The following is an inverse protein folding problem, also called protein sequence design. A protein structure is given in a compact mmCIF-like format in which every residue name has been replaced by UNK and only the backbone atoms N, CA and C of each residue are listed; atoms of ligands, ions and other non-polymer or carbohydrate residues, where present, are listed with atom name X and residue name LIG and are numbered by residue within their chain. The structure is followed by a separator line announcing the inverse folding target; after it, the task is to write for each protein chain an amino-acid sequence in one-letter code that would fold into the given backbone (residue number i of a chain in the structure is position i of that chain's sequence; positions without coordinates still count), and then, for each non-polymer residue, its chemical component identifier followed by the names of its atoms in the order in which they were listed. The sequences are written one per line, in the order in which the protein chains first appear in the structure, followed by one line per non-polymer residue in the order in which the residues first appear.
data_IF_273362257070
#
_entry.id   IF_273362257070
#
_cell.length_a   1.000
_cell.length_b   1.000
_cell.length_c   1.000
_cell.angle_alpha   90.00
_cell.angle_beta   90.00
_cell.angle_gamma   90.00
#
_symmetry.space_group_name_H-M   'P 1'
#
loop_
_entity.id
_entity.type
_entity.pdbx_description
1 polymer ?
#
# COMPACT_ATOMS: atom_id res chain seq x y z
N UNK A 1 38.50 20.72 4.19
CA UNK A 1 37.55 19.72 3.93
C UNK A 1 36.98 18.63 4.37
N UNK A 2 36.19 18.61 5.19
CA UNK A 2 35.95 17.31 6.34
C UNK A 2 36.00 16.00 5.32
N UNK A 3 37.06 15.24 5.65
CA UNK A 3 37.01 13.81 5.29
C UNK A 3 36.18 12.81 5.11
N UNK A 4 34.96 12.28 4.45
CA UNK A 4 33.85 11.70 4.65
C UNK A 4 34.26 9.91 5.13
N UNK A 5 34.62 10.13 6.81
CA UNK A 5 35.00 8.60 7.30
C UNK A 5 34.15 7.42 7.28
N UNK A 6 34.74 6.44 7.26
CA UNK A 6 34.16 4.93 6.79
C UNK A 6 32.56 4.75 7.54
N UNK A 7 32.83 5.22 8.87
CA UNK A 7 30.87 5.40 9.32
C UNK A 7 29.69 5.98 8.57
N UNK A 8 30.34 7.43 7.41
CA UNK A 8 29.53 7.73 6.70
C UNK A 8 28.50 6.52 5.65
N UNK A 9 30.05 6.13 4.72
CA UNK A 9 29.88 4.91 3.55
C UNK A 9 28.80 3.69 4.07
N UNK A 10 29.12 3.73 5.47
CA UNK A 10 28.58 2.24 6.63
C UNK A 10 27.25 3.06 6.46
N UNK A 11 26.82 3.90 7.21
CA UNK A 11 25.45 4.49 6.85
C UNK A 11 24.78 4.35 6.11
N UNK A 12 25.20 4.93 4.53
CA UNK A 12 24.70 5.15 3.24
C UNK A 12 24.46 3.48 2.99
N UNK A 13 25.21 2.59 3.01
CA UNK A 13 25.07 1.13 2.69
C UNK A 13 23.94 1.08 3.01
N UNK A 14 23.71 0.95 4.39
CA UNK A 14 22.57 0.30 5.50
C UNK A 14 21.30 1.38 4.67
N UNK A 15 21.33 2.60 4.55
CA UNK A 15 20.12 3.25 3.98
C UNK A 15 19.46 2.65 2.66
N UNK A 16 20.79 2.16 2.08
CA UNK A 16 20.10 1.86 0.19
C UNK A 16 20.28 0.56 0.41
N UNK A 17 21.29 -0.43 0.81
CA UNK A 17 21.14 -1.47 0.79
C UNK A 17 20.27 -2.58 1.57
N UNK A 18 19.38 -2.03 2.84
CA UNK A 18 18.41 -3.03 3.48
C UNK A 18 17.31 -2.82 2.72
N UNK A 19 17.05 -1.53 2.32
CA UNK A 19 15.69 -1.31 1.08
C UNK A 19 15.51 -2.42 -0.21
N UNK A 20 16.69 -2.30 -0.62
CA UNK A 20 17.40 -3.13 -1.98
C UNK A 20 16.67 -4.69 -1.53
N UNK A 21 17.62 -4.76 -0.40
CA UNK A 21 17.19 -6.64 0.18
C UNK A 21 15.99 -6.57 0.16
N UNK A 22 15.26 -5.75 0.53
CA UNK A 22 13.50 -5.97 1.24
C UNK A 22 12.74 -6.04 -0.48
N UNK A 23 13.04 -5.02 -1.37
CA UNK A 23 12.47 -5.10 -2.67
C UNK A 23 12.92 -6.32 -3.80
N UNK A 24 13.76 -6.60 -3.99
CA UNK A 24 14.56 -7.78 -4.35
C UNK A 24 14.09 -9.15 -3.98
N UNK A 25 13.37 -9.26 -2.81
CA UNK A 25 13.11 -10.57 -2.15
C UNK A 25 11.93 -10.68 -3.17
N UNK A 26 11.87 -11.96 -3.76
CA UNK A 26 10.70 -12.50 -4.31
C UNK A 26 9.37 -13.07 -3.52
N UNK A 27 7.68 -13.04 -3.49
CA UNK A 27 7.25 -13.33 -3.31
C UNK A 27 7.15 -14.93 -2.92
N UNK A 28 6.58 -15.70 -1.81
CA UNK A 28 6.44 -16.52 -1.89
C UNK A 28 5.94 -17.50 -2.93
N UNK A 29 5.89 -18.93 -3.39
CA UNK A 29 5.42 -19.91 -4.36
C UNK A 29 4.55 -20.30 -3.61
N UNK A 30 3.35 -20.42 -5.06
CA UNK A 30 2.36 -20.91 -4.40
C UNK A 30 1.07 -20.17 -4.67
N UNK A 31 -0.21 -20.55 -4.10
CA UNK A 31 -1.48 -20.20 -4.30
C UNK A 31 -1.45 -19.16 -3.35
N UNK A 32 -1.85 -17.99 -3.53
CA UNK A 32 -1.54 -16.97 -2.49
C UNK A 32 -2.49 -17.26 -1.20
N UNK A 33 -2.07 -16.81 -0.02
CA UNK A 33 -2.45 -17.42 0.96
C UNK A 33 -3.50 -16.75 2.04
N UNK A 34 -3.48 -14.75 1.54
CA UNK A 34 -4.72 -14.54 2.02
C UNK A 34 -6.02 -14.38 1.46
N UNK A 35 -6.22 -15.50 0.68
CA UNK A 35 -7.61 -15.64 0.39
C UNK A 35 -8.02 -15.33 -1.36
N UNK A 36 -8.93 -15.30 -1.87
CA UNK A 36 -9.11 -15.67 -3.07
C UNK A 36 -9.26 -14.08 -3.84
N UNK A 37 -9.08 -14.20 -5.25
CA UNK A 37 -8.69 -12.88 -6.27
C UNK A 37 -9.76 -12.03 -5.72
N UNK A 38 -9.64 -10.47 -5.48
CA UNK A 38 -10.90 -9.18 -4.92
C UNK A 38 -11.27 -9.30 -6.44
N UNK A 39 -12.54 -8.76 -6.10
CA UNK A 39 -13.73 -8.68 -7.36
C UNK A 39 -12.87 -7.20 -7.78
N UNK A 40 -13.50 -6.23 -8.79
CA UNK A 40 -13.26 -5.18 -9.37
C UNK A 40 -14.35 -4.28 -8.86
N UNK A 41 -14.45 -3.40 -8.34
CA UNK A 41 -15.11 -1.87 -7.61
C UNK A 41 -15.10 -1.00 -8.20
N UNK A 42 -16.79 -0.46 -8.21
CA UNK A 42 -16.88 0.92 -8.73
C UNK A 42 -16.41 1.94 -7.45
N UNK A 43 -15.96 3.78 -8.30
CA UNK A 43 -15.85 4.44 -7.19
C UNK A 43 -16.63 4.23 -5.51
N UNK A 44 -17.25 4.11 -5.73
CA UNK A 44 -18.76 4.53 -4.48
C UNK A 44 -18.14 3.21 -3.87
N UNK A 45 -18.54 1.82 -4.13
CA UNK A 45 -18.26 0.59 -3.49
C UNK A 45 -16.62 0.80 -2.99
N UNK A 46 -15.36 0.73 -3.35
CA UNK A 46 -14.30 1.22 -3.16
C UNK A 46 -14.36 2.21 -1.88
N UNK A 47 -14.66 3.38 -1.47
CA UNK A 47 -15.14 4.00 -0.54
C UNK A 47 -15.72 3.38 0.57
N UNK A 48 -17.01 3.01 0.22
CA UNK A 48 -17.68 1.49 1.01
C UNK A 48 -16.99 0.57 1.56
N UNK A 49 -15.98 0.05 0.63
CA UNK A 49 -15.17 -0.55 1.36
C UNK A 49 -14.26 -0.41 2.41
N UNK A 50 -13.69 0.84 2.12
CA UNK A 50 -12.15 1.71 2.86
C UNK A 50 -12.60 2.19 4.05
N UNK A 51 -14.30 2.56 3.95
CA UNK A 51 -14.68 2.45 5.73
C UNK A 51 -15.18 0.92 6.51
N UNK A 52 -15.56 0.37 5.46
CA UNK A 52 -16.31 -0.88 6.30
C UNK A 52 -15.11 -1.55 6.73
N UNK A 53 -13.78 -1.85 6.16
CA UNK A 53 -12.39 -2.31 6.28
C UNK A 53 -11.67 -1.23 7.08
N UNK A 54 -12.05 -0.60 8.29
CA UNK A 54 -11.33 0.38 8.62
C UNK A 54 -9.94 0.14 9.53
N UNK A 55 -10.17 -0.69 10.04
CA UNK A 55 -8.53 -1.93 11.01
C UNK A 55 -8.92 -3.05 10.64
N UNK A 56 -9.43 -3.72 9.19
CA UNK A 56 -9.13 -4.84 8.61
C UNK A 56 -7.83 -5.11 7.70
N UNK A 57 -6.53 -5.26 8.65
CA UNK A 57 -5.77 -5.85 7.84
C UNK A 57 -6.20 -7.34 6.68
N UNK A 58 -6.57 -7.81 7.06
CA UNK A 58 -7.06 -9.43 6.60
C UNK A 58 -7.64 -9.53 5.29
N UNK A 59 -6.91 -10.13 4.12
CA UNK A 59 -7.47 -10.36 3.04
C UNK A 59 -7.22 -9.46 2.18
N UNK A 60 -7.49 -9.20 0.52
CA UNK A 60 -7.12 -9.00 -0.64
C UNK A 60 -7.70 -7.57 -0.86
N UNK A 61 -6.99 -6.36 -1.40
CA UNK A 61 -7.73 -5.50 -1.92
C UNK A 61 -7.14 -5.50 -3.72
N UNK A 62 -8.60 -4.78 -4.09
CA UNK A 62 -8.07 -5.11 -5.71
C UNK A 62 -7.44 -3.68 -5.74
N UNK A 63 -7.14 -3.60 -7.34
CA UNK A 63 -6.37 -1.97 -7.66
C UNK A 63 -7.39 -1.25 -7.90
N UNK A 64 -8.66 -1.37 -8.18
CA UNK A 64 -9.41 -0.83 -8.20
C UNK A 64 -9.58 -0.09 -6.87
N UNK A 65 -10.43 -0.54 -6.12
CA UNK A 65 -10.50 -0.39 -4.29
C UNK A 65 -9.17 0.64 -3.71
N UNK A 66 -8.03 0.12 -4.14
CA UNK A 66 -6.46 1.14 -3.70
C UNK A 66 -6.71 2.15 -4.14
N UNK A 67 -7.27 1.94 -5.73
CA UNK A 67 -6.75 3.39 -6.43
C UNK A 67 -8.11 4.43 -6.26
N UNK A 68 -9.18 4.08 -6.25
CA UNK A 68 -10.25 5.15 -6.27
C UNK A 68 -10.07 5.35 -4.59
N UNK A 69 -9.98 4.55 -3.62
CA UNK A 69 -9.66 5.24 -2.17
C UNK A 69 -8.68 6.11 -2.21
N UNK A 70 -7.24 5.94 -2.69
CA UNK A 70 -6.65 6.88 -2.50
C UNK A 70 -6.68 8.05 -3.21
N UNK A 71 -7.81 7.95 -4.44
CA UNK A 71 -8.38 9.41 -5.40
C UNK A 71 -9.41 9.82 -4.25
N UNK A 72 -10.01 9.22 -3.40
CA UNK A 72 -10.98 9.80 -2.56
C UNK A 72 -10.34 10.84 -1.12
N UNK A 73 -9.22 9.73 -0.87
CA UNK A 73 -8.26 10.11 0.38
C UNK A 73 -7.74 11.74 -0.09
N UNK A 74 -7.30 11.83 -0.99
CA UNK A 74 -6.54 13.21 -1.67
C UNK A 74 -7.23 14.06 -2.01
N UNK A 75 -8.81 13.62 -2.67
CA UNK A 75 -9.87 14.53 -2.50
C UNK A 75 -10.06 15.45 -1.27
N UNK A 76 -10.56 14.28 -0.81
CA UNK A 76 -10.72 14.85 0.54
C UNK A 76 -10.01 16.00 1.19
N UNK A 77 -8.45 15.79 1.30
CA UNK A 77 -7.26 15.96 2.15
C UNK A 77 -7.04 17.57 1.44
N UNK A 78 -7.18 17.65 0.15
CA UNK A 78 -7.20 18.95 -0.41
C UNK A 78 -8.67 19.99 0.19
N UNK A 79 -10.11 19.48 0.03
CA UNK A 79 -10.92 20.26 0.60
C UNK A 79 -10.88 20.68 1.97
N UNK A 80 -10.11 19.41 3.20
CA UNK A 80 -9.59 19.83 4.44
C UNK A 80 -8.80 21.04 4.58
N UNK A 81 -7.45 20.88 3.37
CA UNK A 81 -6.79 22.56 3.77
C UNK A 81 -7.08 23.28 2.81
N UNK A 82 -8.05 23.54 2.28
CA UNK A 82 -9.33 25.03 1.36
C UNK A 82 -9.77 25.67 2.98
N UNK A 83 -10.63 24.55 3.73
CA UNK A 83 -11.37 24.48 4.96
C UNK A 83 -10.14 25.71 5.77
N UNK A 84 -9.04 25.04 6.08
CA UNK A 84 -8.22 25.15 6.99
C UNK A 84 -7.66 26.93 6.63
N UNK A 85 -7.42 27.05 5.25
CA UNK A 85 -6.76 28.48 5.31
C UNK A 85 -7.88 29.72 5.32
N UNK A 86 -9.35 29.15 5.18
CA UNK A 86 -10.63 29.98 6.14
C UNK A 86 -10.29 30.18 7.38
N UNK A 87 -10.07 28.83 7.91
CA UNK A 87 -10.31 29.09 9.18
C UNK A 87 -9.34 29.56 9.91
N UNK A 88 -7.84 29.77 9.59
CA UNK A 88 -6.78 30.45 9.81
C UNK A 88 -5.82 29.51 10.79
N UNK A 89 -5.90 28.19 10.73
CA UNK A 89 -5.90 27.00 11.26
C UNK A 89 -5.40 25.39 10.96
N UNK A 90 -4.46 24.89 10.99
CA UNK A 90 -4.69 23.14 10.60
C UNK A 90 -5.17 22.39 11.41
N UNK A 91 -6.41 21.99 12.26
CA UNK A 91 -6.47 21.59 13.25
C UNK A 91 -7.63 20.42 12.18
N UNK A 92 -8.38 20.91 11.21
CA UNK A 92 -9.53 20.17 10.13
C UNK A 92 -8.40 19.51 9.35
N UNK A 93 -7.36 19.24 8.93
CA UNK A 93 -6.17 18.79 7.57
C UNK A 93 -5.78 17.68 9.08
N UNK A 94 -5.37 18.43 10.27
CA UNK A 94 -4.63 17.00 11.11
C UNK A 94 -6.40 16.28 11.08
N UNK A 95 -6.90 15.83 12.16
CA UNK A 95 -7.75 15.33 12.09
C UNK A 95 -8.36 14.41 11.38
N UNK A 96 -8.52 14.98 9.85
CA UNK A 96 -8.69 13.68 9.04
C UNK A 96 -7.36 13.00 8.41
N UNK A 97 -6.21 13.85 8.55
CA UNK A 97 -5.17 12.43 8.29
C UNK A 97 -5.08 11.70 9.72
N UNK A 98 -5.24 11.62 11.02
CA UNK A 98 -5.31 11.05 11.83
C UNK A 98 -6.52 9.96 11.60
N UNK A 99 -7.46 10.64 11.35
CA UNK A 99 -8.69 9.53 10.67
C UNK A 99 -8.27 8.75 9.42
N UNK A 100 -8.06 8.83 8.58
CA UNK A 100 -7.46 7.85 7.59
C UNK A 100 -6.16 7.49 7.76
N UNK A 101 -5.52 7.85 8.49
CA UNK A 101 -4.47 6.42 8.78
C UNK A 101 -4.60 5.48 9.09
N UNK A 102 -5.13 4.77 9.69
CA UNK A 102 -5.13 3.46 10.17
C UNK A 102 -5.78 2.58 8.86
N UNK A 103 -7.37 3.34 8.37
CA UNK A 103 -7.85 2.46 7.05
C UNK A 103 -6.85 3.07 6.17
N UNK A 104 -6.35 3.43 5.82
CA UNK A 104 -4.73 3.83 4.58
C UNK A 104 -3.75 2.42 5.00
N UNK A 105 -3.37 2.30 6.22
CA UNK A 105 -2.36 1.42 6.70
C UNK A 105 -2.79 -0.21 5.86
N UNK A 106 -4.40 -0.70 6.43
CA UNK A 106 -4.86 -1.83 6.80
C UNK A 106 -4.89 -1.99 5.19
N UNK A 107 -5.53 -0.90 4.06
CA UNK A 107 -5.89 -1.04 2.88
C UNK A 107 -4.57 -1.52 2.18
N UNK A 108 -3.44 -0.65 2.56
CA UNK A 108 -2.11 -0.97 1.83
C UNK A 108 -1.82 -2.39 2.14
N UNK A 109 -1.86 -2.89 3.23
CA UNK A 109 -1.04 -4.12 3.86
C UNK A 109 -2.29 -4.96 2.31
N UNK A 110 -3.44 -4.81 2.84
CA UNK A 110 -4.65 -5.82 1.70
C UNK A 110 -4.20 -6.10 0.45
N UNK A 111 -3.85 -4.34 0.17
CA UNK A 111 -3.38 -4.46 -1.49
C UNK A 111 -1.79 -5.23 -1.68
N UNK A 112 -0.71 -4.99 -0.90
CA UNK A 112 0.51 -5.83 -0.53
C UNK A 112 0.13 -7.56 -0.69
N UNK A 113 -1.10 -7.83 0.04
CA UNK A 113 -1.39 -9.57 0.47
C UNK A 113 -2.02 -9.78 -1.42
N UNK A 114 -2.34 -8.89 -2.11
CA UNK A 114 -3.15 -9.46 -3.14
C UNK A 114 -1.88 -9.90 -4.46
N UNK A 115 -0.58 -9.53 -4.08
CA UNK A 115 0.86 -10.00 -4.64
C UNK A 115 1.65 -10.86 -3.98
N UNK A 116 0.45 -11.65 -3.33
CA UNK A 116 1.43 -12.67 -2.33
C UNK A 116 2.16 -11.91 -0.87
N UNK A 117 3.04 -11.08 -1.10
CA UNK A 117 3.75 -10.29 -0.30
C UNK A 117 3.16 -9.51 1.20
N UNK A 118 3.86 -9.70 2.21
CA UNK A 118 3.79 -9.22 3.70
C UNK A 118 2.92 -7.59 3.69
N UNK A 119 1.87 -7.54 4.69
CA UNK A 119 2.02 -6.20 4.66
C UNK A 119 2.99 -5.08 5.26
N UNK A 120 4.00 -5.84 6.02
CA UNK A 120 4.95 -4.88 6.43
C UNK A 120 5.83 -4.50 5.46
N UNK A 121 5.38 -5.23 4.29
CA UNK A 121 6.33 -4.07 3.16
C UNK A 121 6.19 -2.31 2.75
N UNK A 122 5.20 -2.29 3.51
CA UNK A 122 4.78 -0.29 3.18
C UNK A 122 5.65 0.19 4.09
N UNK A 123 6.49 -0.31 4.83
CA UNK A 123 7.59 -0.03 5.47
C UNK A 123 8.47 0.93 4.57
N UNK A 124 8.66 0.32 3.42
CA UNK A 124 9.51 0.77 2.87
C UNK A 124 9.49 2.29 1.92
N UNK A 125 7.99 2.45 2.34
CA UNK A 125 7.66 3.93 1.70
C UNK A 125 8.61 5.37 2.50
N UNK A 126 9.27 4.90 3.59
CA UNK A 126 10.11 5.42 4.21
C UNK A 126 11.45 5.87 3.77
N UNK A 127 11.74 4.90 2.78
CA UNK A 127 13.23 5.06 2.47
C UNK A 127 12.88 5.86 1.02
N UNK A 128 12.54 6.71 0.96
CA UNK A 128 13.22 7.54 -0.39
C UNK A 128 14.10 8.04 -1.43
N UNK A 129 13.96 7.63 -2.81
CA UNK A 129 13.39 7.56 -3.29
C UNK A 129 12.84 6.01 -3.39
N UNK A 130 13.93 5.34 -3.51
CA UNK A 130 13.90 3.30 -3.91
C UNK A 130 13.03 2.66 -3.70
N UNK A 131 12.54 2.94 -2.43
CA UNK A 131 11.05 1.93 -1.59
C UNK A 131 9.95 2.87 -2.08
N UNK A 132 9.99 4.04 -1.99
CA UNK A 132 8.41 4.52 -2.40
C UNK A 132 8.36 4.45 -4.09
N UNK A 133 9.04 4.07 -4.92
CA UNK A 133 9.09 4.22 -6.16
C UNK A 133 8.57 2.35 -6.72
N UNK A 134 9.24 1.55 -5.62
CA UNK A 134 9.28 -0.19 -5.57
C UNK A 134 7.82 -0.09 -5.37
N UNK A 135 6.98 0.34 -4.44
CA UNK A 135 5.33 0.08 -3.72
C UNK A 135 4.91 0.65 -4.89
N UNK A 136 5.22 1.71 -5.55
CA UNK A 136 4.09 2.25 -6.44
C UNK A 136 4.54 0.93 -7.74
N UNK A 137 5.07 0.64 -8.33
CA UNK A 137 5.61 -0.66 -9.09
C UNK A 137 4.38 -1.74 -8.63
N UNK A 138 4.46 -2.11 -7.44
CA UNK A 138 3.76 -2.93 -6.45
C UNK A 138 2.34 -3.25 -6.28
N UNK A 139 1.72 -1.50 -6.43
CA UNK A 139 0.48 -1.09 -6.18
C UNK A 139 0.12 -1.32 -7.62
N UNK A 140 0.98 -1.02 -8.59
CA UNK A 140 0.09 -1.47 -10.04
C UNK A 140 0.14 -2.67 -10.38
N UNK A 141 1.16 -3.49 -9.83
CA UNK A 141 1.11 -5.07 -10.22
C UNK A 141 -0.49 -5.98 -9.74
N UNK A 142 -0.46 -6.76 -10.97
CA UNK A 142 -1.65 -7.61 -11.02
C UNK A 142 -2.12 -8.43 -9.60
N UNK A 143 -3.33 -9.15 -9.70
CA UNK A 143 -3.69 -9.71 -9.19
C UNK A 143 -3.09 -11.32 -9.15
N UNK A 144 -2.20 -11.44 -8.27
CA UNK A 144 -1.92 -13.59 -8.07
C UNK A 144 -3.51 -13.71 -8.35
N UNK A 145 -3.49 -14.18 -9.38
CA UNK A 145 -4.72 -15.16 -9.83
C UNK A 145 -4.21 -16.80 -9.75
N UNK A 146 -3.03 -17.21 -9.22
CA UNK A 146 -2.58 -18.78 -8.87
C UNK A 146 -3.45 -19.81 -8.26
N UNK A 147 -4.21 -19.21 -7.22
CA UNK A 147 -5.49 -20.59 -6.92
C UNK A 147 -6.76 -20.70 -7.78
N UNK A 148 -7.25 -19.48 -8.49
CA UNK A 148 -8.26 -19.34 -9.25
C UNK A 148 -8.06 -20.48 -10.43
N UNK A 149 -7.01 -20.12 -10.77
CA UNK A 149 -6.58 -20.83 -12.00
C UNK A 149 -6.30 -22.45 -11.70
N UNK A 150 -6.03 -22.82 -10.75
CA UNK A 150 -5.90 -23.77 -10.39
C UNK A 150 -7.36 -24.35 -9.59
N UNK A 151 -7.92 -24.10 -9.58
CA UNK A 151 -9.56 -24.59 -9.02
C UNK A 151 -10.54 -24.92 -10.79
N UNK A 152 -9.79 -23.61 -11.91
CA UNK A 152 -10.92 -23.63 -12.93
C UNK A 152 -10.30 -25.02 -13.63
N UNK A 153 -8.71 -24.95 -13.51
CA UNK A 153 -8.44 -26.86 -14.25
C UNK A 153 -8.40 -27.98 -13.65
N UNK A 154 -8.88 -27.97 -12.53
CA UNK A 154 -9.38 -28.70 -11.57
C UNK A 154 -11.28 -29.54 -12.22
N UNK A 155 -11.97 -28.52 -12.20
CA UNK A 155 -13.20 -28.43 -12.76
C UNK A 155 -13.52 -28.53 -14.18
N UNK A 156 -12.50 -28.64 -14.64
CA UNK A 156 -12.53 -28.75 -16.36
C UNK A 156 -11.77 -30.10 -16.71
N UNK A 157 -11.18 -31.02 -15.71
CA UNK A 157 -10.61 -32.28 -15.45
C UNK A 157 -11.50 -33.38 -15.38
#
# INVERSE_FOLDING_TARGET
MGSFSIWHWLIILIIIGLPLLFVLRAPPAGVNRFGDTPLSMNFGEAVASFFRNYVNFSGRASRSEFWYSYLFIIVVAVLMGIVDIFVGNEVVSSLWNLAVLLPTLAMTARRLHDINRSGWHQLLAGFFPIGTIALLIWYCKKSDETGSLNEIQRVFR
#
